data_IF_213029507920
#
_entry.id   IF_213029507920
#
_cell.length_a   1.000
_cell.length_b   1.000
_cell.length_c   1.000
_cell.angle_alpha   90.00
_cell.angle_beta   90.00
_cell.angle_gamma   90.00
#
_symmetry.space_group_name_H-M   'P 1'
#
loop_
_entity.id
_entity.type
_entity.pdbx_description
1 polymer ?
#
# COMPACT_ATOMS: atom_id res chain seq x y z
N UNK A 1 -19.81 15.27 13.60
CA UNK A 1 -19.08 15.07 14.50
C UNK A 1 -17.38 15.37 14.02
N UNK A 2 -16.72 16.44 13.96
CA UNK A 2 -15.10 16.41 13.40
C UNK A 2 -14.49 15.43 14.66
N UNK A 3 -13.16 14.93 13.92
CA UNK A 3 -12.40 13.75 14.26
C UNK A 3 -11.72 14.51 15.04
N UNK A 4 -11.37 14.35 16.61
CA UNK A 4 -10.45 14.59 17.28
C UNK A 4 -8.68 13.98 17.04
N UNK A 5 -8.08 14.69 16.37
CA UNK A 5 -6.82 14.64 15.80
C UNK A 5 -6.27 14.58 17.34
N UNK A 6 -5.26 13.33 18.19
CA UNK A 6 -4.44 13.56 19.33
C UNK A 6 -2.92 12.93 19.08
N UNK A 7 -3.16 12.21 18.08
CA UNK A 7 -1.52 11.56 17.73
C UNK A 7 -1.22 12.33 16.20
N UNK A 8 0.10 12.25 16.35
CA UNK A 8 1.03 12.59 15.07
C UNK A 8 1.50 11.14 14.54
N UNK A 9 1.48 10.52 14.15
CA UNK A 9 2.30 9.07 13.64
C UNK A 9 3.55 9.65 12.29
N UNK A 10 4.30 9.25 12.49
CA UNK A 10 5.63 9.33 11.43
C UNK A 10 6.15 8.06 11.34
N UNK A 11 6.14 7.19 10.20
CA UNK A 11 6.86 6.20 9.74
C UNK A 11 7.81 6.53 8.45
N UNK A 12 8.41 5.58 8.14
CA UNK A 12 9.54 5.67 6.49
C UNK A 12 10.69 5.55 7.26
N UNK A 13 12.36 5.50 6.69
CA UNK A 13 13.27 5.35 6.67
C UNK A 13 13.91 6.95 7.68
N UNK A 14 13.36 8.04 7.49
CA UNK A 14 13.78 9.08 7.70
C UNK A 14 12.68 9.37 9.34
N UNK A 15 11.59 8.37 9.30
CA UNK A 15 11.52 8.51 10.83
C UNK A 15 12.26 8.12 11.92
N UNK A 16 13.46 7.46 11.52
CA UNK A 16 14.54 6.73 12.19
C UNK A 16 15.60 7.51 11.97
N UNK A 17 15.59 8.68 12.09
CA UNK A 17 16.33 9.55 11.86
C UNK A 17 16.23 10.99 13.64
N UNK A 18 17.04 10.40 14.25
CA UNK A 18 16.85 11.01 16.20
C UNK A 18 16.54 12.69 15.71
N UNK A 19 17.38 13.33 14.85
CA UNK A 19 17.30 14.79 14.97
C UNK A 19 15.64 15.31 14.42
N UNK A 20 15.79 14.33 13.39
CA UNK A 20 14.33 14.54 12.39
C UNK A 20 13.14 14.65 14.17
N UNK A 21 13.16 13.08 13.97
CA UNK A 21 11.92 13.08 15.12
C UNK A 21 11.84 13.81 16.45
N UNK A 22 13.26 14.00 16.90
CA UNK A 22 13.18 15.14 18.58
C UNK A 22 12.71 16.32 17.82
N UNK A 23 12.82 17.02 16.22
CA UNK A 23 11.84 18.36 15.97
C UNK A 23 10.08 18.56 15.98
N UNK A 24 10.15 17.09 15.16
CA UNK A 24 8.74 16.68 15.00
C UNK A 24 7.92 16.60 16.56
N UNK A 25 8.70 15.88 17.55
CA UNK A 25 8.17 15.99 18.96
C UNK A 25 8.05 17.48 19.21
N UNK A 26 9.02 18.12 19.20
CA UNK A 26 8.50 19.45 19.42
C UNK A 26 7.52 20.10 18.86
N UNK A 27 7.10 19.54 17.94
CA UNK A 27 5.97 20.53 16.43
C UNK A 27 4.60 20.23 17.37
N UNK A 28 4.56 18.28 17.88
CA UNK A 28 3.48 17.50 18.20
C UNK A 28 2.78 18.26 19.38
N UNK A 29 3.85 18.41 20.39
CA UNK A 29 3.86 18.99 21.67
C UNK A 29 3.19 20.49 21.96
N UNK A 30 3.72 21.35 20.69
CA UNK A 30 3.24 22.40 20.81
C UNK A 30 1.85 22.51 20.30
N UNK A 31 1.36 21.55 19.32
CA UNK A 31 0.04 21.76 19.02
C UNK A 31 -0.98 20.49 19.80
N UNK A 32 -0.36 20.24 21.14
CA UNK A 32 -1.55 19.29 21.76
C UNK A 32 -1.38 17.90 21.48
N UNK A 33 -0.58 17.42 20.66
CA UNK A 33 -0.54 16.04 19.86
C UNK A 33 0.62 15.11 20.52
N UNK A 34 0.16 13.61 20.59
CA UNK A 34 1.60 12.68 20.92
C UNK A 34 1.90 12.49 19.63
N UNK A 35 3.22 12.43 19.47
CA UNK A 35 4.13 11.95 18.16
C UNK A 35 4.59 10.57 18.74
N UNK A 36 3.89 9.75 17.63
CA UNK A 36 4.01 8.26 17.59
C UNK A 36 5.44 7.81 16.10
N UNK A 37 6.18 7.42 16.79
CA UNK A 37 7.00 6.84 15.81
C UNK A 37 7.49 5.04 16.26
N UNK A 38 7.15 4.31 14.68
CA UNK A 38 8.03 2.67 15.58
C UNK A 38 8.79 2.57 15.62
N UNK A 39 9.37 1.61 16.42
CA UNK A 39 11.23 0.89 16.50
C UNK A 39 11.94 1.48 14.95
N UNK A 40 12.91 1.92 15.08
CA UNK A 40 13.88 2.20 13.65
C UNK A 40 13.96 0.71 13.09
N UNK A 41 13.74 -0.22 13.60
CA UNK A 41 14.20 -1.61 13.00
C UNK A 41 12.45 -1.79 12.05
N UNK A 42 11.50 -0.90 11.74
CA UNK A 42 10.16 -1.34 11.64
C UNK A 42 9.87 0.09 10.84
N UNK A 43 10.44 1.07 10.89
CA UNK A 43 10.23 2.12 10.27
C UNK A 43 10.44 2.00 8.28
N UNK A 44 11.20 1.16 8.40
CA UNK A 44 11.50 1.03 7.10
C UNK A 44 11.00 0.07 6.40
N UNK A 45 10.87 -0.05 5.27
CA UNK A 45 9.92 -1.15 4.44
C UNK A 45 10.58 -2.44 4.90
N UNK A 46 9.01 -3.21 5.35
CA UNK A 46 9.24 -4.49 5.27
C UNK A 46 8.21 -5.62 5.36
N UNK A 47 8.48 -7.25 5.11
CA UNK A 47 7.27 -8.16 5.24
C UNK A 47 6.54 -8.40 6.61
N UNK A 48 6.52 -7.63 6.88
CA UNK A 48 6.02 -7.12 8.88
C UNK A 48 4.97 -6.51 8.75
N UNK A 49 4.98 -5.02 7.95
CA UNK A 49 4.00 -4.38 7.95
C UNK A 49 2.64 -4.72 6.33
N UNK A 50 3.21 -5.44 6.08
CA UNK A 50 2.22 -5.69 4.93
C UNK A 50 1.58 -7.17 5.05
N UNK A 51 2.18 -8.04 6.19
CA UNK A 51 1.28 -9.16 6.80
C UNK A 51 0.20 -8.33 7.81
N UNK A 52 0.90 -7.75 8.35
CA UNK A 52 -0.14 -6.56 9.31
C UNK A 52 -1.44 -6.20 8.71
N UNK A 53 -0.81 -5.48 7.36
CA UNK A 53 -2.08 -5.02 6.63
C UNK A 53 -2.80 -5.84 6.58
N UNK A 54 -2.84 -7.27 5.68
CA UNK A 54 -3.62 -7.95 5.68
C UNK A 54 -4.34 -8.44 6.74
N UNK A 55 -4.03 -9.14 7.70
CA UNK A 55 -4.25 -9.19 8.38
C UNK A 55 -5.68 -8.44 9.10
N UNK A 56 -5.18 -7.13 9.11
CA UNK A 56 -6.26 -5.94 9.69
C UNK A 56 -7.46 -5.54 8.39
N UNK A 57 -6.83 -6.23 6.90
CA UNK A 57 -8.10 -6.46 5.64
C UNK A 57 -8.96 -7.52 5.77
N UNK A 58 -8.36 -8.54 6.65
CA UNK A 58 -9.33 -9.77 6.44
C UNK A 58 -9.78 -10.04 7.97
N UNK A 59 -9.60 -9.42 8.84
CA UNK A 59 -10.46 -9.30 10.10
C UNK A 59 -11.83 -8.38 9.61
N UNK A 60 -11.35 -7.42 8.63
CA UNK A 60 -12.56 -5.96 8.72
C UNK A 60 -13.35 -6.75 6.93
N UNK A 61 -13.12 -8.15 7.13
CA UNK A 61 -13.64 -8.72 5.67
C UNK A 61 -13.82 -8.13 4.70
N UNK A 62 -11.93 -7.11 4.37
CA UNK A 62 -11.74 -7.20 2.90
C UNK A 62 -10.52 -7.86 2.21
N UNK A 63 -11.00 -8.73 1.96
CA UNK A 63 -10.38 -10.33 1.26
C UNK A 63 -11.14 -10.60 -0.06
N UNK A 64 -10.63 -11.10 -1.18
CA UNK A 64 -10.85 -11.41 -2.18
C UNK A 64 -11.01 -13.46 -1.81
N UNK A 65 -12.34 -13.54 -2.30
CA UNK A 65 -12.06 -15.41 -1.89
C UNK A 65 -11.39 -16.07 -2.58
N UNK A 66 -10.51 -17.47 -1.64
CA UNK A 66 -9.86 -18.25 -2.47
C UNK A 66 -9.87 -18.74 -3.56
N UNK A 67 -9.18 -18.48 -4.86
CA UNK A 67 -9.59 -19.28 -6.35
C UNK A 67 -9.91 -20.86 -5.68
N UNK A 68 -10.80 -20.96 -7.08
CA UNK A 68 -11.54 -22.64 -6.78
C UNK A 68 -10.38 -23.41 -6.82
N UNK A 69 -10.50 -25.13 -6.52
CA UNK A 69 -9.55 -26.19 -6.29
C UNK A 69 -8.96 -26.25 -8.09
N UNK A 70 -9.96 -26.03 -8.69
CA UNK A 70 -10.00 -26.56 -10.29
C UNK A 70 -9.77 -24.95 -11.36
N UNK A 71 -9.36 -23.81 -11.01
CA UNK A 71 -9.02 -22.54 -11.76
C UNK A 71 -7.65 -23.07 -12.14
N UNK A 72 -7.01 -22.79 -13.41
CA UNK A 72 -5.89 -22.85 -13.74
C UNK A 72 -5.27 -21.76 -13.31
N UNK A 73 -3.55 -22.57 -12.68
CA UNK A 73 -2.85 -21.34 -12.11
C UNK A 73 -2.24 -20.35 -12.98
N UNK A 74 -3.29 -19.76 -13.67
CA UNK A 74 -2.96 -18.58 -14.42
C UNK A 74 -3.15 -17.08 -13.80
N UNK A 75 -3.76 -17.24 -12.63
CA UNK A 75 -4.08 -16.28 -11.69
C UNK A 75 -3.03 -14.83 -12.16
N UNK A 76 -3.45 -13.83 -12.76
CA UNK A 76 -2.52 -13.00 -12.64
C UNK A 76 -3.37 -11.83 -11.62
N UNK A 77 -2.29 -10.93 -10.69
CA UNK A 77 -2.73 -10.07 -9.87
C UNK A 77 -2.85 -8.46 -10.78
N UNK A 78 -3.12 -7.83 -10.55
CA UNK A 78 -3.28 -6.24 -10.74
C UNK A 78 -2.19 -5.71 -10.18
N UNK A 79 -1.04 -5.14 -10.39
CA UNK A 79 0.18 -4.92 -10.00
C UNK A 79 0.19 -3.61 -10.25
N UNK A 80 -0.75 -2.48 -9.36
CA UNK A 80 -0.52 -1.22 -9.76
C UNK A 80 1.02 -0.42 -9.47
N UNK A 81 2.19 0.22 -9.81
CA UNK A 81 3.29 0.70 -9.49
C UNK A 81 2.62 2.14 -9.02
N UNK A 82 1.58 2.91 -9.34
CA UNK A 82 0.54 3.98 -8.45
C UNK A 82 -0.43 4.06 -8.06
N UNK A 83 -0.33 2.94 -6.74
CA UNK A 83 -1.57 3.17 -6.18
C UNK A 83 -1.94 3.75 -5.86
N UNK A 84 -3.60 3.94 -5.53
CA UNK A 84 -4.07 5.61 -5.27
C UNK A 84 -3.94 5.06 -3.36
N UNK A 85 -4.01 6.00 -2.28
CA UNK A 85 -4.02 6.22 -0.87
C UNK A 85 -5.42 6.96 -0.71
N UNK A 86 -6.00 6.80 0.27
CA UNK A 86 -7.50 7.48 1.33
C UNK A 86 -8.57 6.61 -0.05
N UNK A 87 -9.46 7.62 0.52
CA UNK A 87 -10.89 7.14 -0.50
C UNK A 87 -10.95 6.46 -1.38
N UNK A 88 -9.67 6.84 -2.60
CA UNK A 88 -9.62 6.49 -3.65
C UNK A 88 -9.52 4.96 -3.67
N UNK A 89 -9.14 4.09 -2.64
CA UNK A 89 -8.82 2.87 -2.18
C UNK A 89 -10.28 2.42 -2.42
N UNK A 90 -11.06 2.44 -1.42
CA UNK A 90 -12.42 1.93 -1.36
C UNK A 90 -13.04 1.83 -2.66
N UNK A 91 -13.14 2.19 -3.53
CA UNK A 91 -12.79 2.56 -5.28
C UNK A 91 -12.15 1.21 -6.42
N UNK A 92 -11.05 0.98 -5.84
CA UNK A 92 -9.91 0.16 -6.14
C UNK A 92 -9.48 -1.07 -5.77
N UNK A 93 -10.80 -1.86 -5.97
CA UNK A 93 -11.10 -3.28 -5.52
C UNK A 93 -9.82 -3.52 -6.99
N UNK A 94 -9.05 -4.64 -5.87
CA UNK A 94 -8.14 -5.01 -7.22
C UNK A 94 -9.27 -6.69 -7.99
N UNK A 95 -9.27 -6.50 -9.18
CA UNK A 95 -9.73 -7.02 -10.15
C UNK A 95 -9.48 -8.27 -10.76
N UNK A 96 -8.84 -9.79 -10.10
CA UNK A 96 -7.94 -10.38 -10.46
C UNK A 96 -8.57 -10.88 -11.86
N UNK A 97 -8.07 -10.66 -12.92
CA UNK A 97 -8.31 -11.26 -14.46
C UNK A 97 -7.74 -12.72 -14.84
N UNK A 98 -8.47 -13.56 -15.51
CA UNK A 98 -7.97 -14.47 -16.10
C UNK A 98 -6.64 -14.39 -17.42
N UNK A 99 -5.86 -14.53 -17.61
CA UNK A 99 -4.77 -14.64 -18.96
C UNK A 99 -5.60 -14.38 -20.44
N UNK A 100 -6.91 -15.06 -20.26
CA UNK A 100 -7.74 -14.88 -21.57
C UNK A 100 -8.71 -13.90 -22.00
N UNK A 101 -9.04 -12.99 -20.66
CA UNK A 101 -9.49 -11.82 -20.81
C UNK A 101 -8.66 -11.00 -20.32
N UNK A 102 -7.54 -10.95 -20.00
CA UNK A 102 -6.51 -9.80 -19.83
C UNK A 102 -5.94 -9.53 -20.61
N UNK A 103 -6.59 -8.03 -21.54
CA UNK A 103 -5.57 -7.52 -22.63
C UNK A 103 -4.37 -7.10 -22.14
N UNK A 104 -3.29 -7.75 -22.33
CA UNK A 104 -2.25 -7.69 -22.54
C UNK A 104 -1.49 -6.25 -23.10
N UNK A 105 -1.49 -5.23 -22.43
CA UNK A 105 -0.64 -4.44 -22.69
C UNK A 105 0.23 -4.57 -23.24
N UNK A 106 0.77 -4.39 -24.80
CA UNK A 106 1.68 -4.73 -25.66
C UNK A 106 2.79 -3.98 -24.51
N UNK A 107 3.98 -4.74 -24.62
CA UNK A 107 5.12 -4.69 -24.00
C UNK A 107 5.90 -3.17 -24.48
N UNK A 108 6.81 -2.71 -24.54
CA UNK A 108 7.08 -1.62 -25.05
C UNK A 108 8.25 -2.17 -25.99
N UNK A 109 8.94 -2.88 -25.91
CA UNK A 109 9.59 -3.38 -27.23
C UNK A 109 8.55 -3.81 -27.97
N UNK A 110 7.50 -4.69 -27.88
CA UNK A 110 6.19 -4.72 -29.41
C UNK A 110 6.09 -3.04 -29.97
N UNK A 111 5.76 -2.07 -28.86
CA UNK A 111 5.65 -1.11 -29.46
C UNK A 111 6.42 -0.09 -30.77
N UNK A 112 7.78 -0.58 -30.41
CA UNK A 112 9.10 0.02 -30.89
C UNK A 112 9.07 -0.79 -32.62
N UNK A 113 8.98 -2.38 -32.43
CA UNK A 113 8.76 -2.86 -33.47
C UNK A 113 7.35 -2.67 -34.44
N UNK A 114 6.91 -2.22 -33.82
CA UNK A 114 5.35 -1.75 -34.84
C UNK A 114 5.66 -0.73 -35.67
N UNK A 115 6.89 0.40 -35.15
CA UNK A 115 6.92 1.89 -35.37
C UNK A 115 7.88 1.89 -36.75
N UNK A 116 8.31 1.02 -36.96
CA UNK A 116 9.50 0.65 -38.13
C UNK A 116 8.90 0.35 -39.54
N UNK A 117 7.95 0.32 -39.35
CA UNK A 117 6.98 -0.11 -41.13
C UNK A 117 6.27 1.24 -41.15
#
# INVERSE_FOLDING_TARGET
>A
MEPSIKYFVVSGGVASNQYVRTHLNQIAEKNGLQLVCPPPRLCTDNGVMIAWTGIEHFIAGRFDDPPAVDEPDDLQYDLRPRWPLGEEYSDGRCVARSMKTARVHPSLASMIQGSVH
#
